data_IF_360088828344
#
_entry.id   IF_360088828344
#
_cell.length_a   1.000
_cell.length_b   1.000
_cell.length_c   1.000
_cell.angle_alpha   90.00
_cell.angle_beta   90.00
_cell.angle_gamma   90.00
#
_symmetry.space_group_name_H-M   'P 1'
#
loop_
_entity.id
_entity.type
_entity.pdbx_description
1 polymer ?
#
# COMPACT_ATOMS: atom_id res chain seq x y z
N UNK A 1 -8.76 7.92 -53.26
CA UNK A 1 -7.69 7.77 -52.11
C UNK A 1 -7.59 8.25 -50.85
N UNK A 2 -7.78 9.90 -51.25
CA UNK A 2 -7.69 10.55 -50.05
C UNK A 2 -9.02 10.97 -49.21
N UNK A 3 -9.95 10.52 -49.98
CA UNK A 3 -11.10 10.71 -49.19
C UNK A 3 -11.56 9.66 -48.65
N UNK A 4 -11.33 8.19 -49.19
CA UNK A 4 -11.86 7.26 -48.61
C UNK A 4 -10.85 7.03 -47.37
N UNK A 5 -9.79 7.77 -47.07
CA UNK A 5 -8.62 7.68 -46.22
C UNK A 5 -9.27 8.40 -44.95
N UNK A 6 -10.10 9.62 -45.70
CA UNK A 6 -10.39 10.53 -44.38
C UNK A 6 -11.90 10.10 -43.74
N UNK A 7 -12.53 9.39 -44.43
CA UNK A 7 -14.32 8.72 -43.94
C UNK A 7 -13.23 7.44 -43.30
N UNK A 8 -12.81 6.84 -43.58
CA UNK A 8 -12.17 5.74 -42.65
C UNK A 8 -11.59 6.36 -41.37
N UNK A 9 -10.59 7.24 -41.48
CA UNK A 9 -10.03 8.11 -40.35
C UNK A 9 -11.30 8.65 -38.96
N UNK A 10 -12.64 9.28 -39.79
CA UNK A 10 -13.58 9.33 -39.32
C UNK A 10 -14.48 8.52 -38.56
N UNK A 11 -14.44 7.44 -38.89
CA UNK A 11 -14.96 5.87 -38.53
C UNK A 11 -14.40 5.53 -37.41
N UNK A 12 -13.08 5.48 -37.14
CA UNK A 12 -12.20 4.77 -36.37
C UNK A 12 -12.31 6.33 -35.11
N UNK A 13 -12.10 7.41 -35.09
CA UNK A 13 -11.83 8.74 -34.36
C UNK A 13 -13.52 8.33 -33.48
N UNK A 14 -14.47 7.93 -34.31
CA UNK A 14 -15.95 7.60 -33.66
C UNK A 14 -16.25 6.42 -32.67
N UNK A 15 -15.84 5.63 -33.15
CA UNK A 15 -15.85 4.16 -32.86
C UNK A 15 -14.81 4.41 -31.11
N UNK A 16 -13.55 5.14 -31.50
CA UNK A 16 -13.02 5.58 -30.18
C UNK A 16 -13.80 6.23 -29.17
N UNK A 17 -14.42 7.30 -29.90
CA UNK A 17 -15.28 8.17 -28.83
C UNK A 17 -16.24 7.49 -28.04
N UNK A 18 -16.77 6.52 -29.00
CA UNK A 18 -18.07 5.77 -28.44
C UNK A 18 -17.65 4.79 -27.04
N UNK A 19 -16.65 4.36 -27.44
CA UNK A 19 -15.60 3.41 -26.76
C UNK A 19 -14.90 3.81 -25.61
N UNK A 20 -14.81 5.56 -25.74
CA UNK A 20 -14.49 5.81 -24.72
C UNK A 20 -15.93 6.67 -23.50
N UNK A 21 -16.84 7.06 -24.53
CA UNK A 21 -18.26 6.81 -23.71
C UNK A 21 -19.14 6.25 -22.95
N UNK A 22 -18.50 4.91 -23.60
CA UNK A 22 -19.06 3.61 -23.02
C UNK A 22 -18.17 3.00 -21.54
N UNK A 23 -17.01 3.34 -21.70
CA UNK A 23 -15.89 3.43 -20.64
C UNK A 23 -16.30 3.98 -19.38
N UNK A 24 -16.54 5.33 -20.00
CA UNK A 24 -17.00 6.12 -18.98
C UNK A 24 -18.25 5.93 -17.91
N UNK A 25 -19.42 5.67 -18.88
CA UNK A 25 -20.69 5.28 -18.33
C UNK A 25 -20.72 3.89 -17.34
N UNK A 26 -19.99 3.02 -17.58
CA UNK A 26 -19.59 1.43 -16.66
C UNK A 26 -18.84 2.63 -15.36
N UNK A 27 -17.83 3.20 -15.65
CA UNK A 27 -16.91 4.03 -14.41
C UNK A 27 -18.00 4.78 -13.49
N UNK A 28 -18.93 5.47 -13.80
CA UNK A 28 -19.56 5.81 -13.46
C UNK A 28 -20.49 5.03 -12.41
N UNK A 29 -21.44 4.06 -13.03
CA UNK A 29 -21.84 3.26 -12.01
C UNK A 29 -20.99 2.72 -11.29
N UNK A 30 -19.71 2.24 -11.09
CA UNK A 30 -19.03 1.11 -10.21
C UNK A 30 -18.36 2.78 -9.15
N UNK A 31 -18.64 3.75 -9.55
CA UNK A 31 -18.03 4.95 -8.93
C UNK A 31 -19.54 4.84 -7.76
N UNK A 32 -20.83 5.21 -8.42
CA UNK A 32 -22.13 4.98 -7.54
C UNK A 32 -22.10 4.18 -6.62
N UNK A 33 -22.00 2.92 -7.10
CA UNK A 33 -22.03 1.84 -6.26
C UNK A 33 -21.13 1.79 -5.12
N UNK A 34 -19.79 2.04 -5.37
CA UNK A 34 -18.61 2.43 -4.58
C UNK A 34 -18.57 3.30 -3.61
N UNK A 35 -19.53 4.52 -3.80
CA UNK A 35 -19.75 5.20 -3.27
C UNK A 35 -20.80 4.94 -1.90
N UNK A 36 -22.04 4.33 -2.49
CA UNK A 36 -23.19 3.25 -1.76
C UNK A 36 -22.25 2.44 -0.87
N UNK A 37 -21.37 1.76 -1.52
CA UNK A 37 -21.02 0.63 -0.47
C UNK A 37 -20.03 1.65 0.98
N UNK A 38 -19.47 2.52 0.41
CA UNK A 38 -18.67 3.26 1.41
C UNK A 38 -19.05 3.86 2.35
N UNK A 39 -20.37 4.40 1.87
CA UNK A 39 -21.77 5.21 2.80
C UNK A 39 -22.21 4.01 3.88
N UNK A 40 -22.50 2.97 3.21
CA UNK A 40 -23.20 1.73 4.33
C UNK A 40 -22.02 1.56 5.40
N UNK A 41 -21.04 1.32 4.72
CA UNK A 41 -19.90 1.02 5.75
C UNK A 41 -19.73 2.15 7.12
N UNK A 42 -19.54 3.17 6.54
CA UNK A 42 -19.50 4.44 7.73
C UNK A 42 -20.57 5.03 8.24
N UNK A 43 -21.90 4.40 7.74
CA UNK A 43 -23.10 4.37 8.16
C UNK A 43 -23.52 3.68 9.40
N UNK A 44 -22.85 2.43 9.46
CA UNK A 44 -22.44 1.13 9.98
C UNK A 44 -21.61 1.34 11.58
N UNK A 45 -20.54 2.01 10.67
CA UNK A 45 -19.28 2.31 11.77
C UNK A 45 -18.69 3.55 11.09
N UNK A 46 -18.93 4.79 12.16
CA UNK A 46 -18.15 6.22 11.83
C UNK A 46 -17.09 6.08 11.77
N UNK A 47 -16.16 6.86 10.81
CA UNK A 47 -14.63 6.84 10.23
C UNK A 47 -14.72 7.47 11.67
N UNK A 48 -14.57 8.47 12.30
CA UNK A 48 -14.29 9.34 13.46
C UNK A 48 -14.08 7.97 14.66
N UNK A 49 -15.27 7.15 14.66
CA UNK A 49 -14.79 6.60 15.89
C UNK A 49 -14.20 5.27 15.62
N UNK A 50 -14.28 4.76 14.55
CA UNK A 50 -13.08 3.32 14.39
C UNK A 50 -11.80 4.07 14.47
N UNK A 51 -11.39 5.31 14.01
CA UNK A 51 -10.13 5.93 14.60
C UNK A 51 -9.64 6.14 15.94
N UNK A 52 -10.75 6.69 16.79
CA UNK A 52 -10.36 6.31 17.85
C UNK A 52 -10.46 4.95 18.20
N UNK A 53 -11.22 4.12 18.36
CA UNK A 53 -11.02 2.52 18.73
C UNK A 53 -9.32 2.43 18.15
N UNK A 54 -9.10 2.37 17.54
CA UNK A 54 -7.57 2.04 16.94
C UNK A 54 -6.81 2.91 18.20
N UNK A 55 -6.78 4.01 18.00
CA UNK A 55 -6.18 4.93 18.95
C UNK A 55 -6.43 5.02 20.45
N UNK A 56 -7.22 4.41 20.57
CA UNK A 56 -7.43 3.65 22.01
C UNK A 56 -6.84 2.51 23.05
N UNK A 57 -6.28 1.69 21.70
CA UNK A 57 -5.94 0.33 22.21
C UNK A 57 -4.39 0.87 23.33
N UNK A 58 -4.29 0.19 24.13
CA UNK A 58 -2.97 -0.28 25.16
C UNK A 58 -1.50 -0.34 24.31
N UNK A 59 -1.53 -1.43 22.84
CA UNK A 59 -0.69 -1.29 21.95
C UNK A 59 -0.39 -0.68 21.12
N UNK A 60 -1.21 0.86 20.61
CA UNK A 60 -1.36 1.50 19.76
C UNK A 60 0.34 2.60 19.89
N UNK A 61 0.81 2.15 18.77
CA UNK A 61 2.33 3.06 18.29
C UNK A 61 1.98 4.22 17.69
N UNK A 62 1.77 5.21 18.43
CA UNK A 62 2.37 6.64 17.71
C UNK A 62 3.05 6.75 17.04
N UNK A 63 3.04 7.95 15.93
CA UNK A 63 4.12 7.80 15.02
C UNK A 63 5.26 8.58 15.57
N UNK A 64 5.70 9.64 16.39
CA UNK A 64 6.30 9.96 17.09
C UNK A 64 7.42 8.69 17.40
N UNK A 65 6.70 7.56 17.79
CA UNK A 65 7.56 6.29 18.56
C UNK A 65 8.29 5.37 17.39
N UNK A 66 7.35 5.83 16.09
CA UNK A 66 8.20 4.64 15.15
C UNK A 66 9.85 5.25 14.24
N UNK A 67 10.83 4.38 14.45
CA UNK A 67 12.15 4.80 13.77
C UNK A 67 11.74 5.54 11.98
N UNK A 68 12.16 6.64 12.56
CA UNK A 68 12.16 7.17 11.01
C UNK A 68 12.66 6.24 9.48
N UNK A 69 13.65 4.97 9.89
CA UNK A 69 14.08 4.53 8.77
C UNK A 69 13.14 3.34 8.65
N UNK A 70 12.25 3.14 9.57
CA UNK A 70 11.09 2.28 9.50
C UNK A 70 10.46 3.20 8.46
N UNK A 71 9.64 3.99 8.80
CA UNK A 71 9.18 5.30 8.08
C UNK A 71 9.06 5.64 6.54
N UNK A 72 10.37 5.66 6.34
CA UNK A 72 10.79 5.86 4.70
C UNK A 72 11.25 4.39 4.05
N UNK A 73 11.03 3.53 5.07
CA UNK A 73 11.23 1.99 4.64
C UNK A 73 9.36 1.52 3.45
N UNK A 74 8.72 1.62 4.64
CA UNK A 74 7.46 1.56 4.17
C UNK A 74 7.08 2.70 3.24
N UNK A 75 7.05 3.96 3.45
CA UNK A 75 6.77 5.02 2.09
C UNK A 75 7.44 4.30 1.21
N UNK A 76 8.96 4.28 1.16
CA UNK A 76 9.21 3.82 -0.36
C UNK A 76 9.12 2.99 -1.10
N UNK A 77 8.17 1.58 -0.71
CA UNK A 77 8.23 0.30 -0.97
C UNK A 77 6.37 0.37 -1.61
N UNK A 78 5.70 0.76 -0.09
CA UNK A 78 4.37 0.90 -0.70
C UNK A 78 3.56 1.90 -0.79
N UNK A 79 3.64 2.90 -1.04
CA UNK A 79 3.47 4.34 -1.22
C UNK A 79 4.53 5.76 -1.11
N UNK A 80 5.32 5.74 -2.41
CA UNK A 80 6.15 6.71 -2.60
C UNK A 80 6.00 7.87 -2.12
N UNK A 81 5.13 8.68 -2.71
CA UNK A 81 4.41 10.13 -2.76
C UNK A 81 3.14 10.09 -1.51
N UNK A 82 3.21 9.08 -0.68
CA UNK A 82 2.42 9.67 0.77
C UNK A 82 2.14 10.58 1.22
N UNK A 83 3.24 11.03 1.29
CA UNK A 83 3.38 12.95 1.96
C UNK A 83 2.57 13.92 1.22
N UNK A 84 2.21 13.89 -0.35
CA UNK A 84 1.98 15.05 -1.49
C UNK A 84 1.19 14.65 -2.19
N UNK A 85 -0.01 12.86 -2.08
CA UNK A 85 -1.24 13.01 -2.50
C UNK A 85 -2.42 13.20 -1.46
N UNK A 86 -3.65 14.00 -1.43
CA UNK A 86 -4.78 13.26 -1.00
C UNK A 86 -5.73 12.06 -0.63
N UNK A 87 -4.89 11.10 -0.80
CA UNK A 87 -5.78 9.72 -0.28
C UNK A 87 -5.72 8.92 -1.73
N UNK A 88 -5.16 9.25 -2.22
CA UNK A 88 -5.14 8.82 -3.96
C UNK A 88 -4.05 9.64 -4.80
N UNK A 89 -2.91 8.18 -5.59
CA UNK A 89 -2.04 8.88 -6.21
C UNK A 89 -2.30 8.23 -7.80
N UNK A 90 -2.89 9.42 -8.40
CA UNK A 90 -3.41 9.04 -10.10
C UNK A 90 -1.82 8.51 -10.78
N UNK A 91 -0.84 9.32 -10.44
CA UNK A 91 0.38 8.99 -10.97
C UNK A 91 1.12 7.64 -10.59
N UNK A 92 0.71 6.63 -9.58
CA UNK A 92 0.70 5.58 -9.02
C UNK A 92 -0.10 4.89 -10.05
N UNK A 93 -1.07 4.82 -9.91
CA UNK A 93 -2.43 4.39 -10.97
C UNK A 93 -1.96 4.04 -12.46
N UNK A 94 -1.34 5.41 -13.12
CA UNK A 94 -1.05 5.03 -14.09
C UNK A 94 0.34 4.44 -14.53
N UNK A 95 1.00 4.69 -13.62
CA UNK A 95 2.26 3.78 -13.93
C UNK A 95 1.87 2.56 -13.84
N UNK A 96 0.74 1.85 -12.88
CA UNK A 96 0.96 0.75 -12.71
C UNK A 96 -0.13 0.17 -13.94
N UNK A 97 -1.09 0.75 -13.90
CA UNK A 97 -1.61 0.32 -15.54
C UNK A 97 -0.53 0.09 -16.98
N UNK A 98 0.52 1.59 -16.95
CA UNK A 98 1.61 0.68 -18.12
C UNK A 98 2.07 0.36 -17.84
N UNK A 99 2.70 -0.70 -16.78
CA UNK A 99 3.44 -1.19 -16.72
C UNK A 99 3.09 -3.16 -16.59
N UNK A 100 1.34 -3.08 -16.49
CA UNK A 100 0.72 -4.27 -15.84
C UNK A 100 0.39 -4.50 -17.97
N UNK A 101 0.16 -3.31 -18.68
CA UNK A 101 -0.51 -3.65 -19.73
C UNK A 101 1.03 -3.87 -20.59
N UNK A 102 2.38 -3.42 -20.11
CA UNK A 102 3.64 -4.14 -20.95
C UNK A 102 3.82 -5.77 -20.37
N UNK A 103 3.57 -5.85 -19.73
CA UNK A 103 3.87 -6.99 -18.68
C UNK A 103 3.21 -8.53 -19.01
N UNK A 104 1.82 -7.66 -19.46
CA UNK A 104 0.59 -8.48 -19.24
C UNK A 104 0.48 -9.12 -17.97
N UNK A 105 1.06 -8.78 -17.02
CA UNK A 105 0.54 -9.45 -15.26
C UNK A 105 -0.15 -8.31 -14.58
N UNK A 106 -1.06 -8.56 -13.92
CA UNK A 106 -1.44 -7.63 -12.84
C UNK A 106 -0.72 -7.52 -11.46
N UNK A 107 0.62 -7.72 -12.12
CA UNK A 107 1.82 -7.62 -10.56
C UNK A 107 2.23 -5.95 -9.67
N UNK A 108 1.98 -4.59 -10.39
CA UNK A 108 2.45 -3.61 -10.13
C UNK A 108 0.65 -3.04 -9.39
N UNK A 109 1.21 -2.94 -7.29
CA UNK A 109 0.17 -2.61 -6.63
C UNK A 109 0.17 -0.85 -7.09
N UNK A 110 -0.91 -0.16 -7.15
CA UNK A 110 -0.99 0.76 -7.64
C UNK A 110 -2.66 1.78 -6.62
N UNK A 111 -2.11 0.98 -5.42
CA UNK A 111 -2.60 1.54 -4.08
C UNK A 111 -2.14 1.88 -2.96
N UNK A 112 -2.44 3.47 -2.72
CA UNK A 112 -2.10 4.46 -1.74
C UNK A 112 -2.39 3.09 0.07
N UNK A 113 -1.66 4.15 0.79
CA UNK A 113 -1.66 3.45 2.15
C UNK A 113 -3.02 3.66 2.86
N UNK A 114 -3.52 4.78 2.32
CA UNK A 114 -4.88 5.01 2.83
C UNK A 114 -5.88 3.98 2.60
N UNK A 115 -5.69 4.37 1.10
CA UNK A 115 -6.85 3.05 0.44
C UNK A 115 -6.27 1.62 1.53
N UNK A 116 -5.31 1.00 1.52
CA UNK A 116 -5.14 -0.17 2.39
C UNK A 116 -6.12 -0.03 3.80
N UNK A 117 -5.60 0.89 4.26
CA UNK A 117 -6.06 0.86 5.58
C UNK A 117 -8.08 0.85 5.41
N UNK A 118 -8.63 1.29 4.18
CA UNK A 118 -9.85 1.72 4.39
C UNK A 118 -10.57 -0.30 3.42
N UNK A 119 -9.59 -0.80 2.86
CA UNK A 119 -9.19 -2.33 2.06
C UNK A 119 -9.64 -2.83 3.49
N UNK A 120 -8.75 -2.92 4.76
CA UNK A 120 -8.54 -4.02 6.15
C UNK A 120 -9.79 -3.07 7.00
N UNK A 121 -9.76 -2.58 7.28
CA UNK A 121 -11.42 -2.11 8.05
C UNK A 121 -12.30 -2.10 8.00
N UNK A 122 -12.79 -1.56 6.67
CA UNK A 122 -14.18 -1.96 6.30
C UNK A 122 -14.48 -2.75 5.51
N UNK A 123 -13.75 -3.33 4.41
CA UNK A 123 -13.92 -4.14 3.09
C UNK A 123 -13.49 -5.96 3.15
N UNK A 124 -14.40 -6.65 2.84
CA UNK A 124 -13.64 -7.93 2.71
C UNK A 124 -13.02 -8.14 1.93
N UNK A 125 -11.84 -9.27 1.56
CA UNK A 125 -11.08 -9.66 0.17
C UNK A 125 -11.44 -9.80 -0.81
N UNK A 126 -13.00 -9.76 -0.84
CA UNK A 126 -13.44 -9.67 -2.15
C UNK A 126 -13.19 -8.85 -3.59
N UNK A 127 -12.53 -9.35 -4.58
CA UNK A 127 -12.07 -8.59 -5.41
C UNK A 127 -13.13 -7.82 -6.25
N UNK A 128 -13.57 -6.75 -6.70
CA UNK A 128 -14.69 -6.57 -6.84
C UNK A 128 -14.13 -4.49 -7.36
N UNK A 129 -14.62 -4.38 -8.42
CA UNK A 129 -14.86 -2.96 -8.47
C UNK A 129 -15.05 -2.05 -7.71
N UNK A 130 -16.42 -2.09 -6.98
CA UNK A 130 -17.23 -1.26 -6.87
C UNK A 130 -16.43 -1.43 -5.43
N UNK A 131 -15.55 -2.31 -4.22
CA UNK A 131 -15.07 -2.09 -3.43
C UNK A 131 -13.68 -0.83 -3.89
N UNK A 132 -13.02 -0.81 -4.76
CA UNK A 132 -12.12 -0.29 -4.80
C UNK A 132 -12.34 1.03 -5.32
N UNK A 133 -13.55 1.80 -6.06
CA UNK A 133 -14.10 3.10 -5.41
C UNK A 133 -14.69 3.20 -4.35
N UNK A 134 -15.16 2.44 -2.78
CA UNK A 134 -15.34 2.79 -2.28
C UNK A 134 -14.10 2.98 -1.03
N UNK A 135 -13.05 2.22 -1.74
CA UNK A 135 -11.88 2.43 -0.96
C UNK A 135 -11.39 3.80 -1.24
N UNK A 136 -11.31 4.24 -2.90
CA UNK A 136 -10.95 5.48 -3.03
C UNK A 136 -11.82 6.66 -2.27
N UNK A 137 -13.17 6.63 -1.97
CA UNK A 137 -13.79 7.56 -1.46
C UNK A 137 -13.85 7.72 -0.09
N UNK A 138 -13.60 6.44 0.69
CA UNK A 138 -13.05 6.11 2.02
C UNK A 138 -11.82 6.98 2.83
N UNK A 139 -10.47 6.59 1.22
CA UNK A 139 -9.43 7.48 1.70
C UNK A 139 -9.74 8.88 1.55
N UNK A 140 -10.24 9.63 0.68
CA UNK A 140 -10.57 11.06 0.47
C UNK A 140 -11.12 11.98 1.83
N UNK A 141 -12.01 10.47 2.92
CA UNK A 141 -12.52 11.08 4.20
C UNK A 141 -11.49 10.80 5.00
N UNK A 142 -10.67 10.00 5.07
CA UNK A 142 -9.80 9.42 5.67
C UNK A 142 -8.93 10.87 6.24
N UNK A 143 -8.11 11.05 4.44
CA UNK A 143 -7.43 12.74 4.25
C UNK A 143 -7.95 13.79 4.89
N UNK A 144 -9.58 13.85 5.26
CA UNK A 144 -9.92 14.81 5.49
C UNK A 144 -10.07 15.05 7.76
N UNK A 145 -9.66 13.81 7.79
CA UNK A 145 -10.11 13.72 9.54
C UNK A 145 -8.49 13.07 10.07
N UNK A 146 -7.95 12.97 9.25
CA UNK A 146 -6.25 12.69 9.96
C UNK A 146 -5.24 13.44 9.07
N UNK A 147 -4.51 14.04 10.44
CA UNK A 147 -3.17 13.91 9.30
C UNK A 147 -2.51 13.09 8.97
N UNK A 148 -1.42 13.77 7.75
CA UNK A 148 -0.38 12.09 7.28
C UNK A 148 0.21 11.42 8.00
N UNK A 149 0.40 11.25 9.83
CA UNK A 149 1.81 11.22 10.39
C UNK A 149 0.33 10.06 11.05
N UNK A 150 -1.00 10.79 11.47
CA UNK A 150 -2.20 9.36 12.13
C UNK A 150 -2.46 8.68 11.01
N UNK A 151 -2.48 9.09 9.94
CA UNK A 151 -2.72 7.92 8.53
C UNK A 151 -1.70 6.74 8.76
N UNK A 152 -0.43 7.27 8.79
CA UNK A 152 0.78 6.63 8.91
C UNK A 152 0.43 5.84 10.24
N UNK A 153 0.50 5.88 11.29
CA UNK A 153 0.20 5.31 12.94
C UNK A 153 -0.83 4.50 12.40
N UNK A 154 -1.95 4.62 11.92
CA UNK A 154 -3.18 3.57 12.08
C UNK A 154 -3.05 2.94 10.77
N UNK A 155 -2.04 2.96 10.02
CA UNK A 155 -1.94 1.94 8.80
C UNK A 155 -1.01 0.75 9.24
N UNK A 156 0.08 1.30 10.46
CA UNK A 156 1.08 -0.03 11.00
C UNK A 156 0.66 -0.26 11.75
N UNK A 157 -0.39 0.16 12.70
CA UNK A 157 -1.35 -0.77 13.62
C UNK A 157 -2.20 -1.26 13.19
N UNK A 158 -2.79 -1.41 12.37
CA UNK A 158 -3.95 -2.25 11.94
C UNK A 158 -3.76 -3.06 10.90
N UNK A 159 -2.18 -3.15 10.64
CA UNK A 159 -1.87 -4.61 9.29
C UNK A 159 -1.12 -5.67 9.65
N UNK A 160 -1.62 -6.77 8.80
CA UNK A 160 -1.39 -7.80 9.28
C UNK A 160 -0.05 -8.27 8.69
N UNK A 161 0.73 -8.58 9.61
CA UNK A 161 2.31 -8.85 9.80
C UNK A 161 2.67 -10.27 9.31
N UNK A 162 1.71 -11.43 9.41
CA UNK A 162 2.15 -12.73 9.65
C UNK A 162 2.12 -13.33 11.06
N UNK A 163 2.04 -14.86 10.90
CA UNK A 163 2.46 -15.29 11.92
C UNK A 163 1.67 -14.98 13.34
N UNK A 164 0.30 -14.56 13.06
CA UNK A 164 -0.75 -14.24 13.83
C UNK A 164 -0.27 -12.41 14.35
N UNK A 165 0.63 -11.72 14.22
CA UNK A 165 0.95 -10.40 14.29
C UNK A 165 -0.31 -9.12 13.69
N UNK A 166 -0.97 -8.41 14.35
CA UNK A 166 -1.25 -7.57 13.66
C UNK A 166 -1.13 -6.63 14.39
N UNK A 167 -0.45 -5.42 13.44
CA UNK A 167 -0.21 -3.81 14.15
C UNK A 167 1.47 -4.53 14.24
N UNK A 168 2.22 -3.38 14.53
CA UNK A 168 3.75 -3.26 14.59
C UNK A 168 3.96 -3.68 16.04
N UNK A 169 3.49 -3.42 16.97
CA UNK A 169 3.97 -3.68 18.25
C UNK A 169 3.98 -5.01 18.09
N UNK A 170 2.34 -5.72 17.97
CA UNK A 170 2.79 -7.29 18.52
C UNK A 170 3.76 -8.04 16.85
N UNK A 171 4.07 -7.50 16.46
CA UNK A 171 4.76 -7.89 14.51
C UNK A 171 6.41 -7.60 15.68
N UNK A 172 6.84 -6.41 16.16
CA UNK A 172 8.32 -6.22 16.57
C UNK A 172 8.35 -6.82 17.88
N UNK A 173 7.85 -7.47 18.92
CA UNK A 173 7.43 -8.22 19.85
C UNK A 173 7.64 -9.86 19.31
N UNK A 174 6.84 -10.23 18.68
CA UNK A 174 6.49 -11.47 18.15
C UNK A 174 7.70 -11.88 17.42
N UNK A 175 8.24 -10.99 16.41
CA UNK A 175 9.91 -11.77 15.62
C UNK A 175 11.02 -11.47 16.46
N UNK A 176 11.15 -10.57 16.95
CA UNK A 176 12.32 -9.93 17.69
C UNK A 176 12.36 -9.77 19.11
N UNK A 177 11.01 -9.83 20.34
CA UNK A 177 11.20 -9.27 21.57
C UNK A 177 11.39 -8.26 21.68
N UNK A 178 11.12 -7.27 21.08
CA UNK A 178 11.23 -5.87 21.08
C UNK A 178 10.13 -4.53 20.89
N UNK A 179 10.21 -3.42 22.17
CA UNK A 179 9.15 -2.38 21.69
C UNK A 179 9.85 -1.59 20.39
N UNK A 180 9.27 -0.79 19.35
CA UNK A 180 8.80 -0.72 18.08
C UNK A 180 9.84 0.32 18.26
N UNK A 181 10.38 1.51 19.17
CA UNK A 181 11.55 1.99 19.44
C UNK A 181 12.65 1.55 19.45
N UNK A 182 12.54 0.11 19.55
CA UNK A 182 14.28 -0.39 20.14
C UNK A 182 14.37 -1.12 18.90
N UNK A 183 13.87 -1.07 17.87
CA UNK A 183 14.16 -2.14 16.14
C UNK A 183 15.07 -1.60 15.36
N UNK A 184 16.25 -2.17 15.45
CA UNK A 184 17.30 -1.72 14.35
C UNK A 184 17.27 -1.74 12.96
N UNK A 185 17.64 -1.43 11.92
CA UNK A 185 17.95 -1.05 10.89
C UNK A 185 17.50 -2.04 10.25
N UNK A 186 18.41 -3.36 10.38
CA UNK A 186 17.57 -4.53 9.49
C UNK A 186 16.60 -5.48 10.08
N UNK A 187 15.57 -4.79 11.17
CA UNK A 187 14.64 -5.18 11.52
C UNK A 187 13.11 -4.05 10.92
N UNK A 188 13.76 -3.12 11.00
CA UNK A 188 12.99 -1.88 10.42
C UNK A 188 12.21 -2.60 8.82
N UNK A 189 13.61 -2.52 8.07
CA UNK A 189 13.38 -2.62 6.47
C UNK A 189 12.86 -3.75 6.61
N UNK A 190 13.57 -5.02 7.14
CA UNK A 190 12.09 -6.32 7.14
C UNK A 190 10.81 -6.45 7.53
N UNK A 191 10.39 -5.66 8.83
CA UNK A 191 9.35 -5.49 8.73
C UNK A 191 8.43 -4.75 7.96
N UNK A 192 8.98 -3.51 7.08
CA UNK A 192 8.14 -3.09 5.97
C UNK A 192 7.73 -3.34 5.08
N UNK A 193 8.80 -5.04 4.34
CA UNK A 193 8.60 -5.76 3.46
C UNK A 193 7.41 -6.96 3.64
N UNK A 194 7.22 -6.96 5.19
CA UNK A 194 6.38 -8.49 5.39
C UNK A 194 4.81 -7.87 4.78
N UNK A 195 3.57 -6.66 5.08
CA UNK A 195 2.55 -6.92 4.59
C UNK A 195 2.19 -6.95 2.92
N UNK A 196 3.34 -6.98 2.49
CA UNK A 196 2.96 -7.31 0.90
C UNK A 196 2.56 -8.57 0.59
N UNK A 197 3.20 -9.60 1.14
CA UNK A 197 2.80 -10.89 1.31
C UNK A 197 2.73 -11.38 2.77
N UNK A 198 1.71 -11.46 3.65
CA UNK A 198 2.41 -11.71 4.87
C UNK A 198 2.86 -13.23 5.17
N UNK A 199 2.29 -14.19 4.66
CA UNK A 199 2.14 -15.46 4.83
C UNK A 199 3.14 -16.11 4.10
N UNK A 200 4.25 -15.54 2.92
CA UNK A 200 5.30 -15.75 2.72
C UNK A 200 6.32 -15.12 3.12
N UNK A 201 6.20 -13.86 3.44
CA UNK A 201 8.02 -12.63 3.75
C UNK A 201 7.80 -12.64 4.87
N UNK A 202 7.06 -13.70 6.21
CA UNK A 202 7.92 -13.28 7.57
C UNK A 202 8.43 -14.23 7.57
N UNK A 203 9.57 -14.20 8.84
CA UNK A 203 10.90 -14.73 9.28
C UNK A 203 10.54 -16.29 9.13
N UNK A 204 9.91 -16.52 10.03
CA UNK A 204 8.59 -17.82 10.52
C UNK A 204 8.59 -18.78 9.57
N UNK A 205 7.97 -18.21 8.24
CA UNK A 205 7.81 -18.62 6.97
C UNK A 205 8.63 -18.97 6.02
N UNK A 206 9.44 -18.22 5.92
CA UNK A 206 10.32 -18.89 4.92
C UNK A 206 11.76 -17.27 5.28
N UNK A 207 12.52 -17.87 6.03
CA UNK A 207 14.01 -16.92 5.94
C UNK A 207 14.67 -16.14 4.36
N UNK A 208 14.67 -17.14 3.69
CA UNK A 208 14.50 -16.67 2.15
C UNK A 208 13.97 -15.97 1.54
N UNK A 209 12.94 -16.18 1.42
CA UNK A 209 11.92 -14.85 1.06
C UNK A 209 11.95 -13.44 1.63
N UNK A 210 11.91 -13.87 3.01
CA UNK A 210 12.19 -12.86 3.56
C UNK A 210 13.50 -11.83 3.20
N UNK A 211 14.22 -12.29 3.26
CA UNK A 211 15.60 -12.21 2.71
C UNK A 211 15.49 -11.02 1.26
N UNK A 212 15.25 -11.68 0.42
CA UNK A 212 14.68 -11.51 -1.20
C UNK A 212 13.55 -10.19 -0.82
N UNK A 213 12.76 -10.06 -0.62
CA UNK A 213 11.72 -9.11 0.03
C UNK A 213 12.61 -7.99 0.61
N UNK A 214 13.18 -8.01 1.74
CA UNK A 214 14.18 -7.08 2.07
C UNK A 214 14.98 -6.42 1.21
N UNK A 215 15.88 -7.02 0.25
CA UNK A 215 16.01 -6.55 -0.93
C UNK A 215 15.34 -5.71 -1.87
N UNK A 216 14.50 -5.93 -2.04
CA UNK A 216 13.73 -5.66 -3.06
C UNK A 216 13.20 -3.91 -1.92
N UNK A 217 12.90 -3.98 -0.55
CA UNK A 217 12.55 -2.66 -0.21
C UNK A 217 13.76 -2.01 -0.27
N UNK A 218 15.13 -2.69 0.22
CA UNK A 218 16.06 -1.69 -0.02
C UNK A 218 16.28 -0.91 -1.45
N UNK A 219 16.41 -1.65 -2.80
CA UNK A 219 16.43 -1.50 -3.79
C UNK A 219 15.01 -0.07 -4.12
N UNK A 220 13.95 0.19 -3.89
CA UNK A 220 13.22 0.62 -3.54
C UNK A 220 13.52 2.09 -2.17
N UNK A 221 14.13 1.94 -1.70
CA UNK A 221 14.71 3.19 -0.15
C UNK A 221 15.62 3.89 -1.16
N UNK A 222 16.83 3.18 -1.86
CA UNK A 222 17.77 4.12 -2.94
C UNK A 222 17.11 4.34 -4.15
N UNK A 223 16.19 3.58 -4.56
CA UNK A 223 14.94 4.54 -5.95
C UNK A 223 14.36 5.62 -5.71
N UNK A 224 14.37 5.47 -4.55
CA UNK A 224 13.68 6.62 -3.46
C UNK A 224 14.43 8.57 -2.94
N UNK A 225 15.82 7.73 -3.10
CA UNK A 225 16.54 8.27 -2.31
C UNK A 225 16.60 8.75 -0.75
N UNK A 226 15.97 8.07 -0.20
CA UNK A 226 16.41 7.42 1.48
C UNK A 226 17.23 6.53 2.07
N UNK A 227 17.78 6.09 1.20
CA UNK A 227 19.17 5.15 1.29
C UNK A 227 20.56 5.19 0.45
N UNK A 228 21.45 5.38 0.97
CA UNK A 228 22.51 5.19 0.22
C UNK A 228 22.76 3.37 -0.50
N UNK A 229 22.81 3.43 -1.31
CA UNK A 229 23.22 1.99 -2.25
C UNK A 229 24.55 1.59 -1.17
N UNK A 230 25.69 2.05 -0.53
CA UNK A 230 26.56 1.50 0.33
C UNK A 230 25.96 0.96 1.37
N UNK A 231 25.35 2.08 2.10
CA UNK A 231 23.64 1.44 3.12
C UNK A 231 22.87 0.59 2.68
N UNK A 232 22.39 0.59 1.52
CA UNK A 232 21.56 -0.74 1.41
C UNK A 232 22.27 -2.08 1.12
N UNK A 233 23.38 -2.57 0.74
CA UNK A 233 24.31 -3.29 0.76
C UNK A 233 24.64 -3.55 1.94
N UNK A 234 25.27 -3.02 2.70
CA UNK A 234 25.37 -2.94 4.28
C UNK A 234 24.27 -3.88 4.98
N UNK A 235 22.92 -3.33 4.52
CA UNK A 235 21.62 -4.13 5.56
C UNK A 235 21.52 -5.09 4.45
N UNK A 236 21.66 -5.53 3.32
CA UNK A 236 21.54 -6.55 2.66
C UNK A 236 21.99 -7.72 3.41
N UNK A 237 23.83 -7.74 3.23
CA UNK A 237 24.20 -8.69 3.88
C UNK A 237 24.17 -8.69 5.75
N UNK A 238 23.52 -8.06 6.48
CA UNK A 238 23.26 -8.32 7.61
C UNK A 238 21.91 -8.74 7.73
N UNK A 239 21.00 -9.03 7.19
CA UNK A 239 19.93 -9.31 6.45
C UNK A 239 20.40 -11.01 6.64
N UNK A 240 21.31 -10.81 5.78
CA UNK A 240 21.33 -12.67 5.81
C UNK A 240 21.75 -12.97 6.35
N UNK A 241 23.04 -12.58 6.85
CA UNK A 241 23.64 -13.30 8.40
C UNK A 241 22.38 -13.48 9.46
N UNK A 242 21.64 -12.77 9.72
CA UNK A 242 20.65 -12.80 10.70
C UNK A 242 19.29 -13.74 10.54
N UNK A 243 19.22 -13.98 8.76
CA UNK A 243 18.54 -15.06 8.39
C UNK A 243 18.81 -16.34 8.70
N UNK A 244 20.28 -16.20 9.02
CA UNK A 244 21.55 -17.70 9.09
C UNK A 244 21.60 -18.20 7.10
N UNK A 245 21.46 -16.94 6.16
CA UNK A 245 21.91 -17.58 4.87
C UNK A 245 22.80 -17.29 4.48
N UNK A 246 23.65 -16.48 5.29
CA UNK A 246 25.60 -16.37 4.43
C UNK A 246 26.10 -17.45 5.84
N UNK A 247 26.83 -17.90 4.92
CA UNK A 247 28.15 -18.76 6.54
C UNK A 247 29.16 -17.78 6.33
#
# INVERSE_FOLDING_TARGET
>A
MKRLAKWVLRAVLILLALALAAGLAVGAVFAVRGYNLYRQAADETPLEQMVAEIQSQETYVPFEDLPDLYVDAVVSVEDKRFWSHPGVDPIAICRALLYDIRTQSLAQGGSTISQQILKNLYFTQEKKLERKFAEVFGAFALERLCTKEEIFALYVNTIYFGSGYEGIAAAAQGYFGKEVSALDAVECVMLAGIPNAPSAYSPDASPSLTAQRTEQVLERMVACETLSERDAQALSEQTERRLGLSS
#
